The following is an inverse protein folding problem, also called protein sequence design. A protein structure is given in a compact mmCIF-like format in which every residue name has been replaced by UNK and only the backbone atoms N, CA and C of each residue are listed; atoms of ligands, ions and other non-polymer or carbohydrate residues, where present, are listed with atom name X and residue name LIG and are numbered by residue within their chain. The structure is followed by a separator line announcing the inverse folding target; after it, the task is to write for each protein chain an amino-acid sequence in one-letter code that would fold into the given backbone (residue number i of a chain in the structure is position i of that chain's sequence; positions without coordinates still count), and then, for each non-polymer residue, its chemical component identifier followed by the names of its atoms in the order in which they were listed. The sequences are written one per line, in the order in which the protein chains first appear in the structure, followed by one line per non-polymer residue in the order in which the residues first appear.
data_IF_596638513065
#
_entry.id   IF_596638513065
#
_cell.length_a   1.000
_cell.length_b   1.000
_cell.length_c   1.000
_cell.angle_alpha   90.00
_cell.angle_beta   90.00
_cell.angle_gamma   90.00
#
_symmetry.space_group_name_H-M   'P 1'
#
loop_
_entity.id
_entity.type
_entity.pdbx_description
1 polymer ?
#
# COMPACT_ATOMS: atom_id res chain seq x y z
N UNK A 1 -9.77 -7.61 15.48
CA UNK A 1 -9.97 -8.46 16.07
C UNK A 1 -9.21 -9.62 16.14
N UNK A 2 -10.32 -10.41 16.38
CA UNK A 2 -10.23 -12.11 15.21
C UNK A 2 -9.67 -12.51 14.31
N UNK A 3 -8.95 -11.78 13.45
CA UNK A 3 -8.19 -11.74 12.08
C UNK A 3 -6.35 -11.75 12.90
N UNK A 4 -6.32 -11.07 13.53
CA UNK A 4 -4.90 -10.71 14.29
C UNK A 4 -4.77 -11.90 14.97
N UNK A 5 -5.84 -12.47 16.40
CA UNK A 5 -5.66 -13.93 16.53
C UNK A 5 -5.38 -14.84 15.86
N UNK A 6 -5.85 -15.00 14.71
CA UNK A 6 -4.94 -15.94 13.97
C UNK A 6 -4.06 -15.89 13.07
N UNK A 7 -3.17 -14.75 13.32
CA UNK A 7 -1.78 -14.21 12.89
C UNK A 7 -0.90 -14.51 13.56
N UNK A 8 -0.01 -15.35 13.69
CA UNK A 8 1.21 -15.71 14.53
C UNK A 8 1.94 -14.50 14.68
N UNK A 9 2.05 -14.27 15.94
CA UNK A 9 2.55 -12.91 16.38
C UNK A 9 4.05 -12.32 16.28
N UNK A 10 5.06 -13.16 15.64
CA UNK A 10 6.27 -12.89 14.85
C UNK A 10 6.10 -12.25 13.46
N UNK A 11 4.40 -12.55 12.94
CA UNK A 11 4.29 -11.23 12.12
C UNK A 11 3.54 -9.99 12.47
N UNK A 12 3.08 -9.75 13.25
CA UNK A 12 2.81 -8.62 13.41
C UNK A 12 3.16 -7.22 13.74
N UNK A 13 4.50 -7.40 13.90
CA UNK A 13 5.43 -6.30 13.00
C UNK A 13 5.54 -5.81 11.83
N UNK A 14 5.10 -6.83 10.70
CA UNK A 14 4.65 -6.61 9.15
C UNK A 14 3.17 -6.01 9.01
N UNK A 15 2.48 -5.98 10.18
CA UNK A 15 1.04 -4.93 10.28
C UNK A 15 1.06 -3.69 10.64
N UNK A 16 -0.16 -2.56 9.54
CA UNK A 16 0.17 -1.83 9.72
C UNK A 16 -1.41 -1.64 9.63
N UNK A 17 -2.39 -1.06 10.92
CA UNK A 17 -3.60 -0.78 10.48
C UNK A 17 -4.24 0.26 9.98
N UNK A 18 -5.56 0.38 9.45
CA UNK A 18 -5.73 1.49 8.54
C UNK A 18 -6.90 2.48 9.49
N UNK A 19 -7.72 1.55 10.41
CA UNK A 19 -8.96 1.60 11.09
C UNK A 19 -8.56 0.79 12.67
N UNK A 20 -9.19 1.83 13.53
CA UNK A 20 -8.82 0.92 14.77
C UNK A 20 -7.43 1.16 15.56
N UNK A 21 -7.20 2.07 15.87
CA UNK A 21 -6.06 2.44 16.22
C UNK A 21 -5.09 2.00 17.43
N UNK A 22 -5.86 1.55 18.07
CA UNK A 22 -5.79 0.92 19.27
C UNK A 22 -5.07 -0.35 19.38
N UNK A 23 -5.79 -1.33 18.18
CA UNK A 23 -5.44 -2.55 18.01
C UNK A 23 -3.86 -2.72 17.62
N UNK A 24 -3.29 -1.49 17.16
CA UNK A 24 -1.52 -1.29 17.22
C UNK A 24 -1.01 -1.65 18.41
N UNK A 25 -1.45 -0.80 19.58
CA UNK A 25 -0.78 -1.25 20.95
C UNK A 25 -1.00 -2.96 21.29
N UNK A 26 -2.55 -3.20 20.74
CA UNK A 26 -3.11 -4.40 21.86
C UNK A 26 -2.13 -5.89 21.12
N UNK A 27 -2.04 -5.40 19.87
CA UNK A 27 -1.68 -6.80 19.04
C UNK A 27 0.12 -6.48 18.95
N UNK A 28 0.81 -5.23 19.39
CA UNK A 28 2.30 -4.95 19.06
C UNK A 28 2.13 -5.12 17.75
N UNK A 29 0.97 -4.52 16.80
CA UNK A 29 1.39 -4.08 15.37
C UNK A 29 3.03 -3.19 15.08
N UNK A 30 2.87 -2.95 14.12
CA UNK A 30 4.45 -2.14 13.14
C UNK A 30 3.59 -1.10 13.61
N UNK A 31 2.39 -0.20 13.00
CA UNK A 31 2.25 1.07 13.13
C UNK A 31 0.51 1.36 12.58
N UNK A 32 0.45 2.78 11.91
CA UNK A 32 -0.84 3.43 11.70
C UNK A 32 -0.79 3.47 10.45
N UNK A 33 -1.80 3.89 9.44
CA UNK A 33 -2.22 4.27 8.30
C UNK A 33 -3.46 5.01 8.55
N UNK A 34 -2.90 6.51 8.11
CA UNK A 34 -3.31 8.01 7.82
C UNK A 34 -4.20 8.02 6.47
N UNK A 35 -5.60 8.56 6.41
CA UNK A 35 -6.67 8.70 5.02
C UNK A 35 -7.38 9.61 5.70
N UNK A 36 -8.58 9.53 4.48
CA UNK A 36 -9.25 10.47 4.49
C UNK A 36 -10.30 10.25 5.83
N UNK A 37 -10.56 8.93 6.03
CA UNK A 37 -11.68 9.06 7.27
C UNK A 37 -11.02 8.85 8.69
N UNK A 38 -9.44 9.01 8.53
CA UNK A 38 -8.47 8.68 10.15
C UNK A 38 -7.32 9.53 9.68
N UNK A 39 -7.92 11.41 9.41
CA UNK A 39 -6.72 11.71 8.82
C UNK A 39 -5.41 12.60 10.48
N UNK A 40 -6.07 12.22 11.68
CA UNK A 40 -5.08 12.58 12.52
C UNK A 40 -4.12 11.23 13.42
N UNK A 41 -3.24 11.47 13.84
CA UNK A 41 -2.61 10.51 14.54
C UNK A 41 -3.34 10.20 16.12
N UNK A 42 -3.55 9.09 17.00
CA UNK A 42 -4.58 9.26 18.46
C UNK A 42 -3.21 10.23 19.14
N UNK A 43 -3.33 10.82 20.18
CA UNK A 43 -3.35 11.76 21.15
C UNK A 43 -1.87 10.70 21.97
N UNK A 44 -0.71 11.60 21.55
CA UNK A 44 0.39 10.90 22.36
C UNK A 44 0.95 9.75 21.30
N UNK A 45 0.37 9.53 20.29
CA UNK A 45 1.09 8.59 19.69
C UNK A 45 2.73 8.95 19.37
N UNK A 46 3.08 7.36 19.48
CA UNK A 46 4.78 6.56 19.09
C UNK A 46 4.94 5.55 18.41
N UNK A 47 5.45 5.94 16.92
CA UNK A 47 5.50 4.55 16.19
C UNK A 47 5.19 4.84 14.79
N UNK A 48 5.27 4.03 13.88
CA UNK A 48 5.67 4.33 12.56
C UNK A 48 3.87 4.80 12.03
N UNK A 49 4.25 5.70 11.56
CA UNK A 49 2.96 6.25 10.64
C UNK A 49 3.27 6.28 9.70
N UNK A 50 2.09 6.28 8.79
CA UNK A 50 2.27 6.34 7.15
C UNK A 50 0.83 7.08 6.57
N UNK A 51 0.65 7.80 5.29
CA UNK A 51 -0.24 8.46 5.01
C UNK A 51 -0.58 7.92 3.54
N UNK A 52 -2.20 8.25 3.25
CA UNK A 52 -2.26 7.96 1.64
C UNK A 52 -2.07 9.34 1.24
N UNK A 53 -1.67 9.90 -0.25
CA UNK A 53 -1.33 11.00 -0.76
C UNK A 53 -1.88 10.41 -2.50
N UNK A 54 -2.61 11.87 -3.04
CA UNK A 54 -3.56 11.86 -4.46
C UNK A 54 -2.53 12.31 -4.95
N UNK A 55 -1.80 13.51 -5.02
CA UNK A 55 -1.23 14.25 -5.85
C UNK A 55 0.24 14.57 -5.38
N UNK A 56 0.60 14.45 -6.75
CA UNK A 56 2.66 14.76 -6.69
C UNK A 56 2.68 15.80 -5.42
N UNK A 57 1.93 17.07 -5.53
CA UNK A 57 1.83 17.75 -4.73
C UNK A 57 1.97 17.67 -3.19
N UNK A 58 0.71 16.11 -2.81
CA UNK A 58 1.16 16.56 -1.41
C UNK A 58 1.94 14.96 -0.91
N UNK A 59 2.80 14.52 -2.05
CA UNK A 59 3.69 13.51 -1.76
C UNK A 59 5.10 14.69 -1.42
N UNK A 60 4.79 15.76 -2.09
CA UNK A 60 6.12 16.95 -2.25
C UNK A 60 5.92 17.42 -0.55
N UNK A 61 5.02 17.48 -0.19
CA UNK A 61 4.44 18.39 1.07
C UNK A 61 4.42 17.17 2.65
N UNK A 62 3.91 15.98 2.40
CA UNK A 62 3.67 15.22 3.22
C UNK A 62 4.71 14.03 3.83
N UNK A 63 5.37 13.39 2.48
CA UNK A 63 6.20 12.49 2.49
C UNK A 63 7.79 12.50 3.74
N UNK A 64 8.05 14.06 3.96
CA UNK A 64 9.07 13.92 4.73
C UNK A 64 8.21 14.41 6.58
N UNK A 65 7.39 13.85 7.03
CA UNK A 65 6.59 13.72 8.30
C UNK A 65 6.07 12.22 8.17
N UNK A 66 5.95 11.62 7.61
CA UNK A 66 5.67 10.00 7.54
C UNK A 66 6.88 9.43 7.15
N UNK A 67 6.78 8.04 7.76
CA UNK A 67 7.87 6.32 7.55
C UNK A 67 8.08 6.19 5.98
N UNK A 68 6.68 6.13 5.55
CA UNK A 68 6.03 6.39 4.24
C UNK A 68 4.66 7.04 4.12
N UNK A 69 4.95 7.05 2.50
CA UNK A 69 3.56 7.39 1.86
C UNK A 69 2.94 6.66 1.01
N UNK A 70 1.82 6.15 0.81
CA UNK A 70 0.83 6.09 -0.94
C UNK A 70 0.97 7.16 -1.32
N UNK A 71 1.10 6.69 -2.78
CA UNK A 71 0.46 7.74 -4.17
C UNK A 71 -0.33 6.61 -4.68
N UNK A 72 -1.89 7.38 -5.19
CA UNK A 72 -2.93 6.50 -5.54
C UNK A 72 -3.76 7.57 -6.17
N UNK A 73 -4.24 7.02 -7.18
CA UNK A 73 -4.19 5.84 -7.76
C UNK A 73 -3.03 6.34 -9.36
N UNK A 74 -2.26 4.98 -8.83
CA UNK A 74 -1.12 4.93 -9.91
C UNK A 74 -1.33 4.62 -12.01
N UNK A 75 -2.70 3.13 -11.66
CA UNK A 75 -2.88 2.81 -12.85
C UNK A 75 -4.46 2.94 -12.63
N UNK A 76 -5.54 3.03 -13.04
CA UNK A 76 -6.79 2.53 -13.15
C UNK A 76 -7.02 1.33 -12.24
N UNK A 77 -8.39 2.31 -11.49
CA UNK A 77 -8.72 0.72 -9.93
C UNK A 77 -8.81 -0.67 -11.00
N UNK A 78 -8.52 -1.88 -10.17
CA UNK A 78 -9.25 -2.90 -10.32
C UNK A 78 -10.12 -3.73 -9.76
N UNK A 79 -10.29 -2.75 -8.38
CA UNK A 79 -11.05 -3.17 -7.19
C UNK A 79 -12.30 -2.06 -7.21
N UNK A 80 -12.28 -1.02 -7.83
CA UNK A 80 -13.38 0.18 -7.63
C UNK A 80 -13.68 0.79 -9.34
N UNK A 81 -15.18 0.73 -9.23
CA UNK A 81 -15.24 1.51 -10.42
C UNK A 81 -15.32 2.67 -10.68
N UNK A 82 -15.00 3.61 -11.52
CA UNK A 82 -14.85 4.68 -11.86
C UNK A 82 -13.76 5.75 -11.08
N UNK A 83 -12.90 4.92 -10.45
CA UNK A 83 -11.73 5.01 -9.88
C UNK A 83 -10.49 5.12 -10.96
N UNK A 84 -9.91 6.10 -11.55
CA UNK A 84 -8.65 6.05 -12.99
C UNK A 84 -7.75 6.88 -12.45
N UNK A 85 -6.95 6.63 -12.64
CA UNK A 85 -5.88 7.58 -12.75
C UNK A 85 -5.67 8.49 -13.56
N UNK A 86 -4.98 9.99 -12.80
CA UNK A 86 -4.49 10.97 -13.21
C UNK A 86 -3.32 11.44 -14.00
N UNK A 87 -2.54 10.45 -12.99
CA UNK A 87 -0.84 10.60 -14.23
C UNK A 87 -0.65 10.30 -15.18
N UNK A 88 0.53 11.30 -15.73
CA UNK A 88 0.69 10.24 -16.80
C UNK A 88 2.58 9.75 -16.54
N UNK A 89 3.00 9.11 -17.45
CA UNK A 89 4.42 8.79 -17.33
C UNK A 89 5.18 9.79 -17.09
N UNK A 90 5.18 10.56 -17.99
CA UNK A 90 5.93 11.75 -17.81
C UNK A 90 6.04 12.32 -16.53
N UNK A 91 4.65 12.93 -15.91
CA UNK A 91 4.74 13.11 -14.67
C UNK A 91 5.35 12.41 -13.77
N UNK A 92 5.38 11.01 -13.69
CA UNK A 92 5.99 9.94 -12.68
C UNK A 92 7.20 10.36 -12.75
N UNK A 93 7.86 10.17 -13.72
CA UNK A 93 9.31 10.21 -14.47
C UNK A 93 10.07 11.50 -14.27
N UNK A 94 9.45 12.77 -13.98
CA UNK A 94 9.60 13.97 -13.34
C UNK A 94 9.49 14.00 -11.96
N UNK A 95 8.30 13.50 -11.26
CA UNK A 95 8.66 13.49 -9.96
C UNK A 95 9.65 12.12 -9.42
N UNK A 96 10.04 11.48 -9.93
CA UNK A 96 11.52 10.73 -9.58
C UNK A 96 12.78 11.51 -9.43
N UNK A 97 12.81 12.42 -11.23
CA UNK A 97 13.82 13.10 -11.30
C UNK A 97 14.15 14.23 -10.37
N UNK A 98 13.18 15.08 -9.79
CA UNK A 98 13.45 15.82 -8.88
C UNK A 98 12.75 15.10 -7.62
N UNK A 99 13.14 13.97 -7.00
CA UNK A 99 13.25 12.88 -5.78
C UNK A 99 12.04 13.06 -5.18
N UNK A 100 10.82 13.73 -6.11
CA UNK A 100 9.42 13.53 -4.79
C UNK A 100 8.75 11.77 -4.75
N UNK A 101 9.29 11.16 -5.96
CA UNK A 101 8.91 9.77 -6.03
C UNK A 101 10.20 9.23 -5.41
N UNK A 102 10.49 8.62 -4.14
CA UNK A 102 11.75 8.04 -3.92
C UNK A 102 11.55 6.72 -2.92
N UNK A 103 12.40 6.38 -2.05
CA UNK A 103 12.22 4.96 -1.62
C UNK A 103 11.46 5.45 -0.37
N UNK A 104 10.51 6.46 -0.13
CA UNK A 104 9.49 6.45 0.89
C UNK A 104 8.10 6.55 0.37
N UNK A 105 7.88 6.78 -1.24
CA UNK A 105 6.66 6.75 -1.75
C UNK A 105 6.57 4.82 -2.56
N UNK A 106 5.61 4.66 -2.22
CA UNK A 106 4.80 3.54 -2.58
C UNK A 106 3.67 3.38 -3.02
N UNK A 107 3.42 3.13 -4.22
CA UNK A 107 2.84 3.31 -5.33
C UNK A 107 1.67 2.09 -4.80
N UNK A 108 0.31 3.16 -5.01
CA UNK A 108 -1.01 1.80 -4.82
C UNK A 108 -2.32 2.25 -6.05
N UNK A 109 -2.70 1.59 -6.56
CA UNK A 109 -4.14 1.36 -7.33
C UNK A 109 -3.59 1.07 -8.88
N UNK A 110 -4.71 -0.15 -9.78
CA UNK A 110 -4.21 -1.19 -10.95
C UNK A 110 -2.87 -1.57 -10.72
N UNK A 111 -1.90 -2.36 -9.49
CA UNK A 111 -1.02 -2.43 -9.67
C UNK A 111 -1.23 -4.18 -10.13
N UNK A 112 -0.36 -5.18 -10.87
CA UNK A 112 -0.53 -6.10 -11.41
C UNK A 112 0.75 -6.42 -12.27
N UNK A 113 0.63 -7.86 -12.01
CA UNK A 113 1.72 -8.48 -12.59
C UNK A 113 2.66 -7.86 -14.06
N UNK A 114 1.58 -7.42 -14.61
CA UNK A 114 2.04 -6.62 -16.25
C UNK A 114 3.11 -5.17 -15.94
N UNK A 115 2.22 -4.63 -14.67
CA UNK A 115 3.06 -3.58 -14.74
C UNK A 115 3.66 -3.08 -13.32
N UNK A 116 3.47 -4.13 -12.87
CA UNK A 116 4.71 -4.17 -11.79
C UNK A 116 6.42 -3.67 -11.67
N UNK A 117 6.92 -4.10 -12.67
CA UNK A 117 8.20 -3.80 -13.36
C UNK A 117 8.23 -1.69 -14.07
N UNK A 118 7.17 -1.54 -13.94
CA UNK A 118 7.14 -0.05 -14.58
C UNK A 118 7.38 1.10 -13.35
N UNK A 119 6.39 0.13 -12.21
CA UNK A 119 6.94 0.67 -10.76
C UNK A 119 8.08 0.95 -10.73
N UNK A 120 9.11 0.57 -10.78
CA UNK A 120 10.20 0.16 -10.26
C UNK A 120 11.00 1.50 -10.90
N UNK A 121 10.91 1.58 -12.50
CA UNK A 121 11.71 2.26 -13.02
C UNK A 121 11.40 3.59 -12.88
N UNK A 122 10.05 3.83 -12.49
CA UNK A 122 9.50 5.01 -11.85
C UNK A 122 9.95 5.67 -10.55
N UNK A 123 10.95 4.75 -9.64
CA UNK A 123 11.45 5.39 -8.25
C UNK A 123 10.86 5.07 -7.57
N UNK A 124 9.55 4.04 -7.27
CA UNK A 124 8.73 3.99 -6.25
C UNK A 124 9.68 3.12 -5.50
N UNK A 125 9.65 3.43 -3.86
CA UNK A 125 9.91 2.35 -2.86
C UNK A 125 9.47 1.13 -2.69
N UNK A 126 8.46 1.20 -3.34
CA UNK A 126 7.26 -0.17 -3.53
C UNK A 126 6.16 -0.47 -3.95
N UNK A 127 5.52 -1.44 -3.44
CA UNK A 127 4.07 -1.39 -4.55
C UNK A 127 3.19 -2.46 -3.85
N UNK A 128 1.55 -1.62 -3.45
CA UNK A 128 0.83 -2.06 -2.81
C UNK A 128 -0.56 -2.70 -3.85
N UNK A 129 -0.41 -3.88 -3.76
CA UNK A 129 -1.63 -5.19 -4.33
C UNK A 129 -2.89 -5.18 -3.96
N UNK A 130 -3.86 -5.05 -4.30
CA UNK A 130 -4.95 -5.52 -3.99
C UNK A 130 -6.05 -6.00 -4.58
N UNK A 131 -6.51 -4.97 -5.26
CA UNK A 131 -7.29 -5.95 -6.60
C UNK A 131 -6.75 -6.97 -7.57
N UNK A 132 -5.81 -6.88 -7.66
CA UNK A 132 -4.90 -8.23 -8.46
C UNK A 132 -4.68 -9.47 -7.73
N UNK A 133 -4.36 -9.19 -6.42
CA UNK A 133 -4.63 -10.70 -5.67
C UNK A 133 -5.80 -10.98 -4.90
N UNK A 134 -6.61 -10.12 -4.09
CA UNK A 134 -7.76 -10.87 -4.08
C UNK A 134 -8.79 -10.86 -4.36
N UNK A 135 -9.10 -10.76 -5.65
CA UNK A 135 -9.66 -10.98 -6.81
C UNK A 135 -9.73 -12.36 -7.42
N UNK A 136 -8.89 -13.04 -6.74
CA UNK A 136 -8.53 -14.16 -6.85
C UNK A 136 -9.08 -15.03 -5.93
N UNK A 137 -9.55 -14.51 -4.88
CA UNK A 137 -10.06 -15.26 -3.34
C UNK A 137 -11.41 -15.49 -3.93
N UNK A 138 -11.94 -17.05 -3.80
CA UNK A 138 -13.26 -17.14 -3.47
C UNK A 138 -13.49 -17.98 -1.98
N UNK A 139 -14.21 -17.41 -1.27
CA UNK A 139 -14.54 -17.47 0.07
C UNK A 139 -15.28 -18.98 -0.10
N UNK A 140 -16.20 -18.96 -1.53
CA UNK A 140 -17.35 -20.35 -1.55
C UNK A 140 -16.04 -21.29 -1.82
N UNK A 141 -14.80 -21.35 -2.31
CA UNK A 141 -13.88 -22.63 -2.59
C UNK A 141 -12.76 -22.96 -1.21
N UNK A 142 -12.99 -24.48 -1.48
CA UNK A 142 -12.26 -24.73 -0.35
C UNK A 142 -10.15 -24.44 -0.46
N UNK A 143 -10.54 -23.99 -1.89
CA UNK A 143 -8.82 -24.43 -2.27
C UNK A 143 -8.29 -22.92 -2.59
N UNK A 144 -8.84 -21.66 -2.96
CA UNK A 144 -9.03 -20.59 -3.70
C UNK A 144 -8.00 -19.54 -3.05
N UNK A 145 -6.81 -20.26 -1.59
CA UNK A 145 -5.80 -19.48 -0.91
C UNK A 145 -4.74 -19.88 -1.36
N UNK A 146 -4.66 -21.06 -2.16
CA UNK A 146 -3.78 -21.47 -3.13
C UNK A 146 -3.26 -20.91 -4.18
N UNK A 147 -4.65 -20.03 -4.98
CA UNK A 147 -4.39 -19.13 -6.64
C UNK A 147 -3.55 -18.27 -5.70
N UNK A 148 -4.14 -17.80 -4.80
CA UNK A 148 -3.80 -16.16 -3.90
C UNK A 148 -2.25 -16.17 -3.81
N UNK A 149 -1.60 -16.95 -3.20
CA UNK A 149 -0.60 -17.49 -2.70
C UNK A 149 0.71 -17.54 -4.04
N UNK A 150 0.26 -18.79 -5.34
CA UNK A 150 0.68 -18.79 -6.33
C UNK A 150 0.82 -17.17 -7.02
N UNK A 151 -0.01 -16.61 -6.65
CA UNK A 151 0.06 -15.30 -7.70
C UNK A 151 0.85 -14.86 -6.69
N UNK A 152 0.97 -14.24 -5.67
CA UNK A 152 1.71 -13.73 -4.77
C UNK A 152 2.67 -13.63 -5.09
N UNK A 153 3.23 -14.91 -5.32
CA UNK A 153 4.48 -15.69 -5.26
C UNK A 153 5.17 -15.19 -6.45
N UNK A 154 4.35 -15.39 -7.92
CA UNK A 154 4.86 -14.35 -8.85
C UNK A 154 5.01 -12.68 -8.57
N UNK A 155 4.40 -11.97 -7.88
CA UNK A 155 4.47 -10.55 -7.82
C UNK A 155 5.68 -10.41 -6.63
N UNK A 156 6.06 -11.35 -6.52
CA UNK A 156 6.82 -11.08 -5.35
C UNK A 156 8.67 -11.02 -6.38
N UNK A 157 8.57 -12.55 -6.79
CA UNK A 157 9.51 -12.60 -7.58
C UNK A 157 9.88 -11.58 -9.18
N UNK A 158 8.68 -10.70 -9.33
CA UNK A 158 9.01 -9.74 -10.10
C UNK A 158 9.57 -8.40 -9.74
N UNK A 159 8.99 -7.88 -7.96
CA UNK A 159 9.85 -7.09 -6.79
C UNK A 159 10.91 -7.19 -7.19
N UNK A 160 10.98 -8.47 -6.74
CA UNK A 160 12.71 -8.96 -5.67
C UNK A 160 13.83 -8.60 -7.48
#
# INVERSE_FOLDING_TARGET
ERLLTLIPEKYHRRIVTHEHFYLKEEFNLMGIHLNARNPKEPHDYAGHVSCSCHSVEEVKNKKHFYDYVFMSPIYDSISKVNYYSTYTAEELRDAQRTKIIDSKVMALGGINTGNLLEIKDFGFGGAAILGDLWNRFDACSDQDYLAVIEHFKKLKKLAD
#
